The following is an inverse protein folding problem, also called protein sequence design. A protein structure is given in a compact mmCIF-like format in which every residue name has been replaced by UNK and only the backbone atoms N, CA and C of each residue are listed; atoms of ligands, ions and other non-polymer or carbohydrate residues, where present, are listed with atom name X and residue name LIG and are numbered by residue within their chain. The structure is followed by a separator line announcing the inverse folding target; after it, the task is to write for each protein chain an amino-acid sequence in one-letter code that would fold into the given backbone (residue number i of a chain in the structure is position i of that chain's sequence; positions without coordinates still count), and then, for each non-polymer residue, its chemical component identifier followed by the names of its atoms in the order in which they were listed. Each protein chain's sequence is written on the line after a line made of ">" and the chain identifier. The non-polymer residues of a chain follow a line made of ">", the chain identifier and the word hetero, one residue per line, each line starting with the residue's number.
data_IF_648677837801
#
_entry.id   IF_648677837801
#
_cell.length_a   1.000
_cell.length_b   1.000
_cell.length_c   1.000
_cell.angle_alpha   90.00
_cell.angle_beta   90.00
_cell.angle_gamma   90.00
#
_symmetry.space_group_name_H-M   'P 1'
#
loop_
_entity.id
_entity.type
_entity.pdbx_description
1 polymer ?
#
# COMPACT_ATOMS: atom_id res chain seq x y z
N UNK A 1 20.46 -21.74 10.68
CA UNK A 1 21.28 -21.78 9.90
C UNK A 1 20.52 -22.53 8.84
N UNK A 2 21.63 -21.88 7.41
CA UNK A 2 20.92 -22.30 6.04
C UNK A 2 21.36 -23.52 5.59
N UNK A 3 21.01 -24.08 4.47
CA UNK A 3 21.63 -25.31 4.16
C UNK A 3 23.11 -25.41 3.97
N UNK A 4 23.44 -24.49 3.80
CA UNK A 4 25.28 -23.92 3.65
C UNK A 4 25.74 -23.54 4.80
N UNK A 5 25.02 -24.23 6.20
CA UNK A 5 25.91 -23.33 7.46
C UNK A 5 26.42 -22.12 7.06
N UNK A 6 25.28 -20.75 6.89
CA UNK A 6 25.58 -19.66 7.45
C UNK A 6 24.56 -19.11 8.39
N UNK A 7 24.64 -18.06 9.19
CA UNK A 7 23.69 -17.58 10.12
C UNK A 7 22.84 -16.85 9.14
N UNK A 8 21.38 -17.29 9.38
CA UNK A 8 20.18 -16.65 8.82
C UNK A 8 20.09 -15.52 8.67
N UNK A 9 19.77 -14.94 7.37
CA UNK A 9 19.85 -13.34 7.42
C UNK A 9 18.63 -13.38 6.50
N UNK A 10 17.61 -11.91 6.41
CA UNK A 10 16.93 -11.87 5.55
C UNK A 10 17.50 -11.56 3.63
N UNK A 11 16.81 -11.81 2.76
CA UNK A 11 16.90 -12.24 1.44
C UNK A 11 18.64 -13.37 1.34
N UNK A 12 18.30 -14.28 2.12
CA UNK A 12 19.38 -15.08 1.54
C UNK A 12 18.20 -16.50 0.65
N UNK A 13 16.98 -16.43 0.47
CA UNK A 13 16.30 -17.23 -0.43
C UNK A 13 15.57 -17.69 0.38
N UNK A 14 15.72 -18.19 2.09
CA UNK A 14 14.81 -19.16 2.68
C UNK A 14 14.39 -18.67 3.83
N UNK A 15 12.82 -18.67 3.75
CA UNK A 15 12.22 -18.15 4.95
C UNK A 15 12.16 -18.50 6.29
N UNK A 16 12.89 -17.96 7.11
CA UNK A 16 13.30 -18.45 9.03
C UNK A 16 12.35 -18.18 9.45
N UNK A 17 12.10 -18.03 10.93
CA UNK A 17 11.16 -18.17 12.04
C UNK A 17 11.64 -16.61 12.41
N UNK A 18 10.46 -15.60 12.25
CA UNK A 18 10.49 -14.04 12.34
C UNK A 18 10.40 -13.10 11.21
N UNK A 19 10.49 -14.55 10.31
CA UNK A 19 10.22 -13.51 8.46
C UNK A 19 9.37 -13.89 8.20
N UNK A 20 8.52 -13.10 7.48
CA UNK A 20 6.93 -13.24 7.14
C UNK A 20 7.27 -13.38 5.16
N UNK A 21 8.32 -13.51 4.45
CA UNK A 21 8.43 -13.42 3.17
C UNK A 21 10.24 -13.37 3.38
N UNK A 22 10.96 -14.23 2.56
CA UNK A 22 11.99 -13.83 2.04
C UNK A 22 12.35 -14.36 0.59
N UNK A 23 12.48 -13.60 -0.30
CA UNK A 23 12.67 -13.75 -1.98
C UNK A 23 14.10 -13.74 -2.65
N UNK A 24 14.96 -13.61 -1.83
CA UNK A 24 16.22 -13.92 -1.99
C UNK A 24 16.85 -13.12 -3.23
N UNK A 25 16.11 -11.94 -2.46
CA UNK A 25 17.14 -10.29 -3.53
C UNK A 25 17.17 -9.12 -2.40
N UNK A 26 17.21 -7.77 -2.90
CA UNK A 26 17.11 -6.63 -1.97
C UNK A 26 16.26 -5.62 -2.61
N UNK A 27 15.15 -5.85 -3.13
CA UNK A 27 14.20 -4.95 -4.14
C UNK A 27 13.32 -4.89 -2.56
N UNK A 28 12.40 -3.41 -2.56
CA UNK A 28 11.67 -3.19 -1.84
C UNK A 28 9.66 -3.05 -2.71
N UNK A 29 10.27 -2.94 -3.87
CA UNK A 29 8.68 -2.67 -4.67
C UNK A 29 8.14 -4.29 -5.58
N UNK A 30 8.93 -5.32 -4.81
CA UNK A 30 8.26 -6.66 -5.23
C UNK A 30 7.39 -6.82 -3.77
N UNK A 31 6.73 -8.46 -3.77
CA UNK A 31 6.02 -8.40 -2.80
C UNK A 31 6.53 -9.14 -1.82
N UNK A 32 8.12 -8.60 -1.48
CA UNK A 32 8.84 -9.15 -0.10
C UNK A 32 9.94 -7.97 -0.04
N UNK A 33 9.80 -7.15 1.37
CA UNK A 33 10.64 -5.94 1.35
C UNK A 33 11.72 -6.56 1.82
N UNK A 34 13.17 -5.97 2.11
CA UNK A 34 13.98 -6.29 2.00
C UNK A 34 14.76 -6.30 4.28
N UNK A 35 13.02 -6.33 4.72
CA UNK A 35 12.96 -6.63 5.96
C UNK A 35 12.37 -7.36 6.21
N UNK A 36 12.08 -8.91 5.23
CA UNK A 36 11.48 -9.72 5.16
C UNK A 36 9.94 -9.69 5.83
N UNK A 37 9.47 -8.61 5.18
CA UNK A 37 7.94 -8.58 5.33
C UNK A 37 7.63 -8.51 4.01
N UNK A 38 5.97 -8.93 3.83
CA UNK A 38 5.36 -9.14 2.95
C UNK A 38 5.05 -7.21 2.48
N UNK A 39 4.92 -7.33 1.47
CA UNK A 39 4.76 -5.74 0.99
C UNK A 39 3.52 -5.32 1.45
N UNK A 40 3.04 -4.11 1.34
CA UNK A 40 1.89 -3.44 1.83
C UNK A 40 2.04 -2.50 1.14
N UNK A 41 0.13 -2.14 0.87
CA UNK A 41 0.10 -0.57 0.96
C UNK A 41 0.26 0.38 2.11
N UNK A 42 0.72 1.42 2.34
CA UNK A 42 1.21 1.95 3.14
C UNK A 42 2.72 1.57 4.00
N UNK A 43 3.42 1.50 3.67
CA UNK A 43 4.98 0.57 3.76
C UNK A 43 5.92 1.62 3.21
N UNK A 44 5.87 2.42 2.75
CA UNK A 44 6.55 3.97 2.13
C UNK A 44 7.09 3.37 0.77
N UNK A 45 6.67 1.99 0.56
CA UNK A 45 7.37 1.59 -0.67
C UNK A 45 6.70 1.32 -1.92
N UNK A 46 6.62 1.93 -3.10
CA UNK A 46 6.02 1.58 -4.21
C UNK A 46 5.94 0.80 -4.84
N UNK A 47 4.90 -0.56 -4.47
CA UNK A 47 5.31 -1.57 -5.34
C UNK A 47 4.52 -1.74 -6.78
N UNK A 48 4.53 -2.53 -7.86
CA UNK A 48 3.44 -2.94 -9.07
C UNK A 48 2.34 -2.95 -8.33
N UNK A 49 1.80 -2.30 -9.41
CA UNK A 49 -0.01 -1.98 -9.33
C UNK A 49 -0.45 -0.79 -7.96
N UNK A 50 0.34 -0.66 -7.14
CA UNK A 50 -0.12 0.72 -6.56
C UNK A 50 0.04 1.45 -7.29
N UNK A 51 -0.92 2.67 -7.05
CA UNK A 51 -1.07 4.19 -8.16
C UNK A 51 -0.11 5.13 -7.38
N UNK A 52 -0.12 5.07 -5.69
CA UNK A 52 0.34 5.66 -4.90
C UNK A 52 0.74 4.67 -3.59
N UNK A 53 1.69 5.30 -2.68
CA UNK A 53 1.93 4.79 -1.41
C UNK A 53 2.72 5.93 -0.45
N UNK A 54 1.90 6.48 0.37
CA UNK A 54 2.18 7.26 1.12
C UNK A 54 2.89 7.02 2.31
N UNK A 55 3.85 5.81 2.83
CA UNK A 55 3.88 5.21 4.13
C UNK A 55 3.22 4.94 5.21
N UNK A 56 2.11 5.27 5.09
CA UNK A 56 1.11 5.55 6.66
C UNK A 56 -0.38 4.72 6.37
N UNK A 57 -1.33 4.82 7.12
CA UNK A 57 -2.34 4.06 6.97
C UNK A 57 -3.92 4.65 7.27
N UNK A 58 -3.73 6.23 6.97
CA UNK A 58 -4.62 7.62 6.59
C UNK A 58 -5.29 7.67 5.02
N UNK A 59 -6.40 7.38 5.42
CA UNK A 59 -7.12 7.20 3.99
C UNK A 59 -7.35 8.30 3.03
N UNK A 60 -7.29 9.40 3.92
CA UNK A 60 -7.64 10.88 3.26
C UNK A 60 -6.89 12.24 3.50
N UNK A 61 -5.54 11.45 3.01
CA UNK A 61 -4.14 12.41 2.77
C UNK A 61 -3.36 12.40 1.57
N UNK A 62 -4.52 11.61 0.45
CA UNK A 62 -3.61 11.71 -1.05
C UNK A 62 -3.63 10.57 -1.47
N UNK A 63 -3.36 9.57 -0.68
CA UNK A 63 -3.52 8.23 -0.31
C UNK A 63 -4.23 7.46 0.12
N UNK A 64 -5.23 6.37 -0.55
CA UNK A 64 -5.94 5.77 0.39
C UNK A 64 -5.45 4.20 0.42
N UNK A 65 -5.67 3.61 1.39
CA UNK A 65 -5.17 2.80 2.54
C UNK A 65 -4.98 1.57 1.09
N UNK A 66 -6.11 1.49 -0.02
CA UNK A 66 -5.76 0.36 -0.76
C UNK A 66 -4.65 0.86 -1.73
N UNK A 67 -4.25 1.89 -1.44
CA UNK A 67 -3.58 2.33 -3.22
C UNK A 67 -3.51 2.82 -4.28
N UNK A 68 -4.63 3.73 -3.64
CA UNK A 68 -5.16 4.11 -4.78
C UNK A 68 -5.56 5.72 -5.07
N UNK A 69 -5.28 6.57 -6.04
CA UNK A 69 -5.28 7.59 -6.20
C UNK A 69 -6.89 7.96 -5.63
N UNK A 70 -7.65 9.11 -4.71
CA UNK A 70 -8.74 8.93 -4.30
C UNK A 70 -9.33 9.92 -5.34
N UNK A 71 -10.32 9.39 -5.69
CA UNK A 71 -11.38 9.93 -6.46
C UNK A 71 -12.56 10.18 -6.25
N UNK A 72 -13.61 11.15 -6.70
CA UNK A 72 -14.93 11.59 -6.08
C UNK A 72 -15.77 10.48 -6.08
N UNK A 73 -16.49 10.67 -5.40
CA UNK A 73 -17.50 8.88 -5.42
C UNK A 73 -17.02 7.89 -5.08
N UNK A 74 -15.73 7.57 -4.22
CA UNK A 74 -15.09 6.46 -3.84
C UNK A 74 -15.61 6.24 -2.42
N UNK A 75 -16.70 7.69 -1.50
CA UNK A 75 -16.95 6.83 -0.78
C UNK A 75 -16.03 8.20 0.29
N UNK A 76 -14.83 8.27 0.34
CA UNK A 76 -14.04 8.72 1.15
C UNK A 76 -13.79 10.70 0.86
N UNK A 77 -14.17 11.37 2.14
CA UNK A 77 -13.75 12.38 1.84
C UNK A 77 -12.47 12.91 2.21
N UNK A 78 -11.61 13.38 0.90
CA UNK A 78 -10.17 13.73 0.67
C UNK A 78 -9.84 15.41 1.25
N UNK A 79 -8.48 15.72 1.68
CA UNK A 79 -8.88 17.20 1.84
C UNK A 79 -9.00 18.07 0.70
N UNK A 80 -9.84 18.57 0.49
CA UNK A 80 -10.35 19.51 -0.45
C UNK A 80 -11.53 19.34 -1.26
N UNK A 81 -12.03 17.87 -0.63
CA UNK A 81 -13.39 17.51 -1.13
C UNK A 81 -14.33 18.47 -0.49
N UNK A 82 -15.55 18.80 -0.24
CA UNK A 82 -16.49 19.33 0.52
C UNK A 82 -17.55 18.28 0.70
N UNK A 83 -17.53 17.13 -0.12
CA UNK A 83 -18.66 16.42 0.45
C UNK A 83 -17.99 14.53 -0.31
N UNK A 84 -18.28 13.60 -0.67
CA UNK A 84 -17.98 12.24 -0.91
C UNK A 84 -19.49 10.93 -0.36
N UNK A 85 -20.23 11.02 -1.40
CA UNK A 85 -21.50 10.09 -0.94
C UNK A 85 -21.37 8.75 -1.34
N UNK A 86 -19.86 8.32 -2.10
CA UNK A 86 -19.77 7.17 -2.66
C UNK A 86 -20.72 6.85 -4.19
N UNK A 87 -20.93 7.43 -4.77
CA UNK A 87 -21.57 7.34 -6.18
C UNK A 87 -21.40 8.26 -6.83
N UNK A 88 -21.89 7.91 -8.77
CA UNK A 88 -21.59 8.85 -9.56
C UNK A 88 -23.11 9.83 -9.96
N UNK A 89 -23.59 10.30 -8.97
CA UNK A 89 -25.08 10.63 -9.14
C UNK A 89 -24.71 12.55 -9.26
N UNK A 90 -24.99 13.74 -10.14
CA UNK A 90 -24.50 14.53 -10.48
C UNK A 90 -26.27 15.49 -9.46
N UNK A 91 -27.00 14.47 -8.89
CA UNK A 91 -28.24 15.19 -8.62
C UNK A 91 -29.03 14.85 -7.44
N UNK A 92 -28.07 14.80 -6.88
CA UNK A 92 -28.45 14.45 -4.98
C UNK A 92 -27.70 15.33 -4.04
N UNK A 93 -27.37 15.49 -2.93
CA UNK A 93 -26.41 16.74 -2.24
C UNK A 93 -25.21 16.56 -2.31
N UNK A 94 -24.26 15.60 -3.24
CA UNK A 94 -23.18 15.66 -3.09
C UNK A 94 -22.90 15.28 -4.87
N UNK A 95 -22.09 16.07 -5.66
CA UNK A 95 -22.39 16.21 -7.21
C UNK A 95 -21.06 15.25 -7.49
N UNK A 96 -20.42 14.60 -8.48
CA UNK A 96 -19.30 14.08 -9.12
C UNK A 96 -18.16 15.28 -9.08
N UNK A 97 -18.27 16.56 -8.52
CA UNK A 97 -17.11 17.33 -8.46
C UNK A 97 -16.65 17.72 -7.11
N UNK A 98 -17.61 17.12 -5.69
CA UNK A 98 -17.48 16.93 -4.32
C UNK A 98 -17.03 18.69 -4.38
N UNK A 99 -17.93 19.19 -4.75
CA UNK A 99 -17.90 20.37 -4.23
C UNK A 99 -19.31 21.01 -4.00
#
# INVERSE_FOLDING_TARGET
>A
CTNGCKLPKCGDGIVQNGEECDDGNNSNTDSCTNTCKNAKCGDGFMQAGEECDDGNAVNNDGCTNGCKLPTCGDGIVQNGEECDDGNNSNTDSCTNTCK
#
